data_IF_229519453770
#
_entry.id   IF_229519453770
#
_cell.length_a   1.000
_cell.length_b   1.000
_cell.length_c   1.000
_cell.angle_alpha   90.00
_cell.angle_beta   90.00
_cell.angle_gamma   90.00
#
_symmetry.space_group_name_H-M   'P 1'
#
loop_
_entity.id
_entity.type
_entity.pdbx_description
1 polymer ?
#
# COMPACT_ATOMS: atom_id res chain seq x y z
N UNK A 1 -13.09 3.15 19.05
CA UNK A 1 -12.06 3.19 17.46
C UNK A 1 -10.64 4.12 17.84
N UNK A 2 -9.53 3.53 17.46
CA UNK A 2 -8.11 3.70 17.61
C UNK A 2 -7.17 3.63 16.14
N UNK A 3 -6.99 4.80 15.72
CA UNK A 3 -5.82 4.83 15.01
C UNK A 3 -4.69 4.90 14.73
N UNK A 4 -3.70 4.15 14.16
CA UNK A 4 -2.57 4.02 14.44
C UNK A 4 -1.91 4.38 13.26
N UNK A 5 -0.78 5.17 13.16
CA UNK A 5 -0.05 5.37 11.96
C UNK A 5 1.19 4.57 11.83
N UNK A 6 1.65 4.29 10.91
CA UNK A 6 2.98 3.62 11.23
C UNK A 6 3.95 4.08 9.64
N UNK A 7 4.66 4.91 9.76
CA UNK A 7 5.63 5.87 8.60
C UNK A 7 6.94 4.73 8.52
N UNK A 8 7.26 3.97 7.56
CA UNK A 8 8.21 3.26 7.38
C UNK A 8 10.00 3.95 6.35
N UNK A 9 10.58 3.53 7.01
CA UNK A 9 11.86 3.98 5.71
C UNK A 9 11.81 3.11 4.56
N UNK A 10 11.20 3.71 3.71
CA UNK A 10 10.91 3.12 2.13
C UNK A 10 12.06 3.90 0.90
N UNK A 11 13.54 4.23 1.39
CA UNK A 11 14.24 5.17 0.52
C UNK A 11 13.83 6.48 0.51
N UNK A 12 13.80 7.01 -1.04
CA UNK A 12 13.17 7.73 -1.52
C UNK A 12 11.44 8.02 -1.83
N UNK A 13 10.59 9.33 -0.92
CA UNK A 13 9.20 8.80 -1.61
C UNK A 13 8.57 8.97 0.30
N UNK A 14 7.44 7.83 -0.28
CA UNK A 14 6.59 7.99 1.00
C UNK A 14 6.51 6.43 1.29
N UNK A 15 6.13 5.42 2.38
CA UNK A 15 5.51 4.49 3.05
C UNK A 15 4.34 4.72 3.66
N UNK A 16 3.42 4.97 3.79
CA UNK A 16 2.25 4.98 5.23
C UNK A 16 1.58 3.55 5.23
N UNK A 17 1.62 3.53 6.66
CA UNK A 17 0.28 2.38 7.11
C UNK A 17 -0.41 3.12 7.87
N UNK A 18 -1.90 2.86 7.98
CA UNK A 18 -2.39 3.27 8.75
C UNK A 18 -3.38 1.84 9.26
N UNK A 19 -3.98 1.63 10.64
CA UNK A 19 -4.96 0.79 11.15
C UNK A 19 -5.92 1.18 11.88
N UNK A 20 -6.77 1.42 11.37
CA UNK A 20 -7.96 1.48 12.30
C UNK A 20 -8.47 -0.06 13.02
N UNK A 21 -8.50 0.81 14.56
CA UNK A 21 -8.77 -0.97 15.31
C UNK A 21 -10.22 -0.51 16.10
N UNK A 22 -10.80 -1.12 15.60
CA UNK A 22 -12.49 -0.94 16.59
C UNK A 22 -12.78 -2.63 16.92
N UNK A 23 -12.80 -2.84 18.23
CA UNK A 23 -13.05 -3.97 18.90
C UNK A 23 -11.63 -5.10 18.37
N UNK A 24 -11.92 -6.23 17.82
CA UNK A 24 -11.18 -7.01 17.32
C UNK A 24 -10.94 -7.32 16.17
N UNK A 25 -11.57 -6.30 15.78
CA UNK A 25 -10.61 -5.79 13.60
C UNK A 25 -10.12 -4.74 13.60
N UNK A 26 -9.60 -5.25 12.86
CA UNK A 26 -8.69 -3.96 12.08
C UNK A 26 -8.63 -3.87 10.51
N UNK A 27 -9.07 -2.45 10.43
CA UNK A 27 -9.20 -1.89 8.98
C UNK A 27 -7.03 -1.69 8.26
N UNK A 28 -6.22 -2.01 7.61
CA UNK A 28 -5.58 -2.10 7.23
C UNK A 28 -5.70 -0.94 5.99
N UNK A 29 -4.65 0.00 5.55
CA UNK A 29 -4.42 1.28 4.79
C UNK A 29 -2.94 0.78 4.46
N UNK A 30 -2.44 0.79 3.23
CA UNK A 30 -1.02 1.14 3.03
C UNK A 30 -1.55 2.30 1.83
N UNK A 31 -0.13 3.23 2.02
CA UNK A 31 -0.21 4.45 1.20
C UNK A 31 1.22 4.51 1.03
N UNK A 32 1.08 4.22 -0.58
CA UNK A 32 2.82 4.53 -1.11
C UNK A 32 3.99 3.32 -0.55
N UNK A 33 4.75 2.96 -1.71
CA UNK A 33 5.87 2.52 -0.52
C UNK A 33 7.15 2.68 -2.17
N UNK A 34 8.10 3.79 -1.26
CA UNK A 34 9.26 3.56 -2.50
C UNK A 34 10.02 2.67 -2.53
N UNK A 35 10.51 1.83 -1.72
CA UNK A 35 11.19 0.61 -1.29
C UNK A 35 10.79 -0.50 -0.64
N UNK A 36 10.70 -1.28 -0.86
CA UNK A 36 9.94 -2.82 -0.13
C UNK A 36 11.80 -3.46 0.44
N UNK A 37 11.31 -3.07 1.75
CA UNK A 37 12.34 -3.36 2.93
C UNK A 37 12.12 -4.56 3.71
N UNK A 38 12.88 -5.34 4.25
CA UNK A 38 12.75 -6.34 5.35
C UNK A 38 11.84 -6.39 6.57
N UNK A 39 11.94 -4.85 6.89
CA UNK A 39 11.26 -4.87 8.05
C UNK A 39 9.58 -4.76 7.11
N UNK A 40 9.27 -3.37 6.26
CA UNK A 40 7.79 -3.65 5.82
C UNK A 40 7.25 -4.65 5.79
N UNK A 41 7.93 -5.83 5.04
CA UNK A 41 7.91 -7.46 4.98
C UNK A 41 7.58 -7.83 6.12
N UNK A 42 8.36 -7.72 6.90
CA UNK A 42 8.04 -8.54 8.57
C UNK A 42 6.76 -7.81 9.09
N UNK A 43 6.24 -6.47 8.54
CA UNK A 43 5.15 -5.73 9.30
C UNK A 43 3.63 -6.10 8.97
N UNK A 44 4.36 -6.56 7.53
CA UNK A 44 2.87 -6.59 6.54
C UNK A 44 2.61 -8.27 6.80
N UNK A 45 3.63 -8.94 6.97
CA UNK A 45 3.41 -10.55 7.06
C UNK A 45 2.78 -10.70 8.57
N UNK A 46 3.44 -10.23 10.20
CA UNK A 46 3.26 -10.14 11.36
C UNK A 46 1.70 -9.73 11.72
N UNK A 47 2.17 -8.34 10.96
CA UNK A 47 0.92 -7.51 12.32
C UNK A 47 -0.58 -7.24 11.33
N UNK A 48 -0.63 -7.59 9.65
CA UNK A 48 -0.90 -7.18 8.71
C UNK A 48 -1.48 -8.80 8.32
N UNK A 49 -0.85 -9.78 8.56
CA UNK A 49 -1.47 -10.95 8.09
C UNK A 49 -1.72 -11.13 6.24
N UNK A 50 -1.01 -10.96 5.62
CA UNK A 50 -0.45 -10.79 4.44
C UNK A 50 -1.83 -10.11 3.74
N UNK A 51 -2.48 -8.85 4.58
CA UNK A 51 -3.92 -8.58 3.54
C UNK A 51 -4.08 -7.46 4.33
N UNK A 52 -4.46 -6.50 2.81
CA UNK A 52 -4.65 -5.04 3.08
C UNK A 52 -5.80 -4.38 2.78
N UNK A 53 -6.53 -4.39 3.46
CA UNK A 53 -7.74 -4.23 3.19
C UNK A 53 -8.31 -2.34 1.90
N UNK A 54 -7.12 -1.44 1.96
CA UNK A 54 -7.52 -0.69 1.16
C UNK A 54 -5.95 0.05 1.00
N UNK A 55 -5.26 -0.44 -0.46
CA UNK A 55 -4.11 -0.23 -0.88
C UNK A 55 -4.18 1.41 -1.95
N UNK A 56 -3.70 2.19 -1.43
CA UNK A 56 -3.96 3.86 -2.22
C UNK A 56 -2.51 4.08 -2.82
N UNK A 57 -2.13 3.87 -4.06
CA UNK A 57 -1.02 4.42 -5.24
C UNK A 57 -1.22 5.82 -5.27
N UNK A 58 -0.84 7.12 -4.85
CA UNK A 58 -0.84 8.68 -4.66
C UNK A 58 -0.70 8.84 -6.30
N UNK A 59 0.35 8.47 -7.21
CA UNK A 59 0.82 8.53 -8.06
C UNK A 59 2.22 7.87 -8.55
N UNK A 60 2.81 8.16 -10.04
CA UNK A 60 3.10 6.82 -10.85
C UNK A 60 4.80 7.24 -10.41
N UNK A 61 5.09 7.94 -9.80
CA UNK A 61 6.62 8.77 -10.23
C UNK A 61 7.42 7.35 -8.96
N UNK A 62 8.63 6.95 -8.96
CA UNK A 62 9.30 5.58 -9.22
C UNK A 62 9.46 5.54 -7.19
N UNK A 63 9.71 6.47 -7.10
CA UNK A 63 9.87 6.83 -5.26
C UNK A 63 8.55 6.48 -4.69
N UNK A 64 7.48 6.35 -5.12
CA UNK A 64 6.23 5.98 -4.63
C UNK A 64 5.49 4.63 -5.03
N UNK A 65 6.04 3.74 -6.37
CA UNK A 65 5.07 2.89 -6.66
C UNK A 65 6.09 1.95 -6.46
N UNK A 66 7.77 1.83 -6.78
CA UNK A 66 7.96 0.42 -6.57
C UNK A 66 8.23 -0.06 -6.10
N UNK A 67 7.93 -0.01 -4.76
CA UNK A 67 8.34 -0.85 -3.51
C UNK A 67 6.93 -1.48 -3.69
N UNK A 68 5.92 -0.73 -4.28
CA UNK A 68 4.23 -1.66 -3.92
C UNK A 68 4.63 -2.93 -5.03
N UNK A 69 5.58 -2.66 -5.80
CA UNK A 69 5.52 -3.43 -7.30
C UNK A 69 6.30 -4.94 -6.80
N UNK A 70 7.14 -4.31 -6.00
CA UNK A 70 8.13 -5.29 -5.35
C UNK A 70 7.41 -5.89 -4.48
N UNK A 71 6.88 -5.45 -3.66
CA UNK A 71 6.23 -6.18 -2.58
C UNK A 71 4.97 -7.90 -3.26
N UNK A 72 4.60 -7.11 -4.77
CA UNK A 72 3.58 -7.58 -4.63
C UNK A 72 4.34 -9.02 -5.45
N UNK A 73 5.35 -8.52 -6.36
CA UNK A 73 6.27 -10.07 -6.61
C UNK A 73 7.07 -10.89 -6.15
N UNK A 74 7.28 -10.05 -4.73
CA UNK A 74 7.88 -10.85 -3.93
C UNK A 74 7.10 -12.03 -2.52
N UNK A 75 5.61 -11.10 -2.31
CA UNK A 75 4.55 -11.71 -1.63
C UNK A 75 3.27 -12.17 -2.66
N UNK A 76 3.48 -13.45 -3.42
CA UNK A 76 2.40 -13.70 -4.14
C UNK A 76 1.34 -13.79 -3.69
N UNK A 77 0.75 -14.60 -2.36
CA UNK A 77 -0.32 -14.64 -1.78
C UNK A 77 -0.79 -13.67 -0.70
N UNK A 78 -0.36 -12.87 -1.07
CA UNK A 78 -0.77 -11.24 -0.48
C UNK A 78 -2.26 -11.03 -1.12
N UNK A 79 -2.97 -10.54 -0.10
CA UNK A 79 -4.40 -10.39 -0.98
C UNK A 79 -4.35 -8.94 -0.54
N UNK A 80 -5.02 -8.42 -1.08
CA UNK A 80 -5.44 -6.78 -1.52
C UNK A 80 -7.35 -6.63 -1.39
N UNK A 81 -7.89 -6.01 -0.55
CA UNK A 81 -9.19 -5.50 -0.65
C UNK A 81 -9.60 -4.69 -1.54
N UNK A 82 -8.85 -3.58 -1.65
CA UNK A 82 -9.28 -2.26 -2.93
C UNK A 82 -7.97 -1.60 -3.07
N UNK A 83 -8.02 -1.10 -4.40
CA UNK A 83 -6.79 -0.54 -4.90
C UNK A 83 -7.28 0.71 -5.58
N UNK A 84 -6.54 1.65 -4.79
CA UNK A 84 -6.87 2.96 -5.01
C UNK A 84 -4.92 3.53 -5.77
N UNK A 85 -5.96 4.06 -7.19
CA UNK A 85 -4.15 4.46 -8.27
C UNK A 85 -4.79 5.42 -8.59
N UNK A 86 -4.22 6.54 -8.29
CA UNK A 86 -4.30 7.83 -8.80
C UNK A 86 -2.92 8.10 -9.77
N UNK A 87 -3.44 7.58 -11.15
CA UNK A 87 -2.41 7.89 -12.65
C UNK A 87 -2.99 8.25 -13.55
N UNK A 88 -2.26 8.47 -14.69
CA UNK A 88 -2.64 9.17 -16.09
C UNK A 88 -3.92 7.65 -16.53
N UNK A 89 -4.75 7.58 -16.15
CA UNK A 89 -5.56 6.02 -16.78
C UNK A 89 -5.59 6.88 -18.26
N UNK A 90 -5.04 6.07 -18.76
CA UNK A 90 -5.39 5.69 -20.15
C UNK A 90 -6.58 4.97 -20.71
N UNK A 91 -7.61 6.25 -20.52
CA UNK A 91 -8.92 6.02 -20.79
C UNK A 91 -9.06 5.06 -22.22
N UNK A 92 -9.20 3.84 -22.46
CA UNK A 92 -9.54 3.35 -23.77
C UNK A 92 -10.91 3.40 -23.74
N UNK A 93 -11.42 4.57 -23.96
CA UNK A 93 -12.34 4.76 -24.84
C UNK A 93 -12.73 6.77 -25.23
N UNK A 94 -13.26 7.08 -25.93
CA UNK A 94 -13.36 8.47 -26.52
C UNK A 94 -13.87 8.92 -25.74
N UNK A 95 -13.36 10.37 -25.74
CA UNK A 95 -13.53 11.21 -24.70
C UNK A 95 -12.43 11.68 -23.52
N UNK A 96 -11.12 11.25 -23.51
CA UNK A 96 -10.10 12.31 -22.44
C UNK A 96 -9.82 13.43 -23.34
N UNK A 97 -10.25 14.19 -22.80
CA UNK A 97 -10.37 15.94 -22.74
C UNK A 97 -8.81 16.37 -23.76
#
# INVERSE_FOLDING_TARGET
>A
MHAILNTFKSGVGDCVFMRLIKDDATFSIMIDCGKYTPEINLFIKEKLHKHIDLLIVTHIDDDHINGVCEMLIAMPEITIGKIFYNCYQLLSGEGAF
#
